data_IF_263383094983
#
_entry.id   IF_263383094983
#
_cell.length_a   1.000
_cell.length_b   1.000
_cell.length_c   1.000
_cell.angle_alpha   90.00
_cell.angle_beta   90.00
_cell.angle_gamma   90.00
#
_symmetry.space_group_name_H-M   'P 1'
#
loop_
_entity.id
_entity.type
_entity.pdbx_description
1 polymer ?
#
# COMPACT_ATOMS: atom_id res chain seq x y z
N UNK A 1 -9.29 2.48 -12.86
CA UNK A 1 -7.75 1.88 -13.89
C UNK A 1 -7.02 3.15 -13.17
N UNK A 2 -5.73 2.35 -14.11
CA UNK A 2 -4.40 3.33 -13.65
C UNK A 2 -4.15 4.28 -14.46
N UNK A 3 -3.51 5.43 -14.04
CA UNK A 3 -3.43 6.66 -14.50
C UNK A 3 -2.26 7.32 -14.50
N UNK A 4 -1.16 7.52 -15.59
CA UNK A 4 0.15 8.16 -15.56
C UNK A 4 0.20 9.35 -16.20
N UNK A 5 0.65 10.36 -15.11
CA UNK A 5 0.81 11.81 -15.80
C UNK A 5 2.03 12.15 -16.77
N UNK A 6 2.23 11.76 -17.85
CA UNK A 6 3.62 11.50 -18.67
C UNK A 6 4.93 12.93 -18.00
N UNK A 7 3.80 14.56 -17.63
CA UNK A 7 4.67 15.38 -17.19
C UNK A 7 5.17 15.29 -16.30
N UNK A 8 4.34 14.59 -15.30
CA UNK A 8 5.07 14.31 -13.83
C UNK A 8 6.15 12.97 -14.02
N UNK A 9 6.03 12.85 -14.85
CA UNK A 9 7.22 10.87 -15.08
C UNK A 9 8.65 11.48 -15.18
N UNK A 10 9.50 10.82 -14.59
CA UNK A 10 10.68 11.49 -14.71
C UNK A 10 11.86 10.20 -15.39
N UNK A 11 10.78 9.24 -16.07
CA UNK A 11 11.44 7.92 -16.56
C UNK A 11 11.99 6.86 -16.33
N UNK A 12 12.19 7.18 -14.58
CA UNK A 12 12.90 6.17 -13.76
C UNK A 12 12.51 4.66 -13.54
N UNK A 13 11.42 3.94 -14.09
CA UNK A 13 11.61 2.58 -15.20
C UNK A 13 11.21 1.90 -13.42
N UNK A 14 10.87 2.10 -12.10
CA UNK A 14 10.73 1.59 -11.09
C UNK A 14 9.22 0.98 -10.87
N UNK A 15 8.32 1.50 -11.53
CA UNK A 15 6.70 1.19 -12.00
C UNK A 15 6.78 0.35 -12.34
N UNK A 16 7.24 -0.43 -13.57
CA UNK A 16 7.93 -0.78 -14.41
C UNK A 16 8.18 -2.51 -13.84
N UNK A 17 9.05 -2.04 -13.45
CA UNK A 17 10.43 -3.14 -12.47
C UNK A 17 9.67 -3.61 -11.50
N UNK A 18 8.60 -2.67 -10.59
CA UNK A 18 7.74 -3.25 -9.74
C UNK A 18 6.63 -4.17 -10.03
N UNK A 19 6.09 -4.69 -11.56
CA UNK A 19 4.66 -4.82 -11.90
C UNK A 19 5.00 -6.17 -12.41
N UNK A 20 4.73 -6.99 -11.39
CA UNK A 20 4.78 -8.42 -11.97
C UNK A 20 3.95 -8.99 -12.87
N UNK A 21 2.97 -7.87 -13.31
CA UNK A 21 1.90 -8.74 -14.29
C UNK A 21 2.45 -7.84 -15.71
N UNK A 22 3.52 -7.21 -15.50
CA UNK A 22 4.11 -6.87 -17.00
C UNK A 22 2.99 -5.36 -17.21
N UNK A 23 2.27 -4.78 -16.43
CA UNK A 23 1.12 -4.16 -16.73
C UNK A 23 1.68 -2.58 -17.18
N UNK A 24 3.19 -1.91 -17.55
CA UNK A 24 3.39 -1.14 -17.70
C UNK A 24 4.49 -0.80 -18.53
N UNK A 25 4.73 -0.40 -19.47
CA UNK A 25 5.95 -0.13 -19.99
C UNK A 25 6.70 1.09 -20.13
N UNK A 26 7.76 1.36 -20.66
CA UNK A 26 8.69 2.45 -20.79
C UNK A 26 8.69 2.94 -22.65
N UNK A 27 7.87 3.57 -22.84
CA UNK A 27 8.22 4.90 -24.14
C UNK A 27 8.43 5.87 -24.21
N UNK A 28 8.93 6.03 -24.87
CA UNK A 28 10.19 7.54 -25.17
C UNK A 28 10.58 8.46 -23.94
N UNK A 29 11.28 6.97 -23.18
CA UNK A 29 12.12 7.36 -21.73
C UNK A 29 10.12 7.91 -20.78
N UNK A 30 9.25 7.51 -21.17
CA UNK A 30 8.31 7.57 -20.21
C UNK A 30 7.49 5.98 -19.56
N UNK A 31 6.67 6.07 -18.76
CA UNK A 31 6.02 5.11 -18.48
C UNK A 31 4.59 5.38 -19.42
N UNK A 32 4.57 4.01 -19.55
CA UNK A 32 3.13 3.76 -20.32
C UNK A 32 2.12 2.73 -19.75
N UNK A 33 0.88 2.94 -19.37
CA UNK A 33 -0.03 1.89 -19.11
C UNK A 33 -0.51 1.01 -20.07
N UNK A 34 -0.35 -0.20 -19.77
CA UNK A 34 -0.72 -0.99 -21.20
C UNK A 34 -1.94 -2.82 -20.90
N UNK A 35 -2.01 -2.58 -19.82
CA UNK A 35 -2.47 -3.63 -18.97
C UNK A 35 -3.66 -3.65 -18.07
N UNK A 36 -5.10 -2.89 -19.02
CA UNK A 36 -5.97 -3.07 -18.49
C UNK A 36 -6.73 -4.69 -18.19
N UNK A 37 -6.76 -5.55 -18.61
CA UNK A 37 -6.95 -6.97 -18.68
C UNK A 37 -6.48 -7.95 -17.59
N UNK A 38 -5.47 -7.22 -17.26
CA UNK A 38 -4.57 -7.86 -16.62
C UNK A 38 -3.90 -7.44 -15.18
N UNK A 39 -4.24 -6.31 -14.83
CA UNK A 39 -4.29 -5.42 -13.78
C UNK A 39 -5.02 -5.47 -12.75
N UNK A 40 -4.34 -6.50 -11.47
CA UNK A 40 -5.10 -6.54 -10.53
C UNK A 40 -4.92 -5.12 -9.55
N UNK A 41 -4.66 -3.87 -9.85
CA UNK A 41 -5.00 -2.61 -9.15
C UNK A 41 -4.27 -2.84 -7.94
N UNK A 42 -3.12 -3.44 -7.53
CA UNK A 42 -2.45 -3.60 -6.34
C UNK A 42 -1.49 -2.00 -5.73
N UNK A 43 -1.51 -1.60 -6.37
CA UNK A 43 -0.78 -0.54 -5.98
C UNK A 43 0.29 0.04 -5.89
N UNK A 44 1.06 -1.31 -6.07
CA UNK A 44 2.81 -1.08 -5.81
C UNK A 44 3.46 0.17 -6.73
N UNK A 45 2.69 -0.17 -8.25
CA UNK A 45 3.82 1.11 -8.94
C UNK A 45 3.28 2.40 -8.91
N UNK A 46 2.13 3.05 -7.72
CA UNK A 46 1.60 3.92 -7.39
C UNK A 46 2.93 4.08 -5.95
N UNK A 47 2.66 3.44 -5.32
CA UNK A 47 3.68 3.48 -4.06
C UNK A 47 5.22 3.66 -3.95
N UNK A 48 6.02 3.05 -5.37
CA UNK A 48 7.49 3.34 -5.29
C UNK A 48 7.82 4.42 -6.67
N UNK A 49 6.64 4.99 -7.09
CA UNK A 49 7.17 6.54 -7.47
C UNK A 49 7.42 7.68 -7.10
N UNK A 50 8.65 7.99 -7.27
CA UNK A 50 9.52 8.98 -6.88
C UNK A 50 8.85 10.00 -7.13
N UNK A 51 8.22 10.15 -8.57
CA UNK A 51 7.62 11.61 -9.35
C UNK A 51 6.17 12.14 -8.72
N UNK A 52 5.52 10.81 -7.94
CA UNK A 52 3.61 11.12 -7.89
C UNK A 52 3.28 11.01 -9.21
N UNK A 53 3.69 10.45 -10.21
CA UNK A 53 3.20 10.31 -11.75
C UNK A 53 2.10 9.46 -11.70
N UNK A 54 1.87 8.40 -10.72
CA UNK A 54 0.91 7.22 -11.20
C UNK A 54 -0.36 7.76 -10.03
N UNK A 55 -1.63 7.34 -10.51
CA UNK A 55 -2.68 7.62 -10.10
C UNK A 55 -3.38 6.15 -10.18
N UNK A 56 -3.99 5.65 -9.03
CA UNK A 56 -5.17 4.95 -9.18
C UNK A 56 -6.74 5.05 -8.92
N UNK A 57 -7.33 5.15 -9.18
CA UNK A 57 -9.04 5.13 -9.29
C UNK A 57 -9.53 4.64 -7.72
N UNK A 58 -8.77 3.74 -7.36
CA UNK A 58 -9.56 2.75 -6.45
C UNK A 58 -8.89 3.75 -4.54
N UNK A 59 -7.34 4.67 -4.88
CA UNK A 59 -6.74 4.54 -4.01
C UNK A 59 -6.95 6.36 -3.87
N UNK A 60 -7.23 7.27 -2.65
CA UNK A 60 -7.36 8.07 -2.34
C UNK A 60 -5.69 8.66 -2.10
N UNK A 61 -5.21 9.39 -3.67
CA UNK A 61 -3.48 9.73 -3.01
C UNK A 61 -3.77 10.54 -1.85
N UNK A 62 -4.59 11.53 -1.28
CA UNK A 62 -4.75 12.50 -0.21
C UNK A 62 -4.43 11.89 1.35
N UNK A 63 -4.83 10.33 1.43
CA UNK A 63 -4.96 9.69 2.42
C UNK A 63 -3.74 8.36 2.10
N UNK A 64 -2.76 9.08 1.20
CA UNK A 64 -1.15 8.20 0.82
C UNK A 64 -0.27 8.44 2.24
N UNK A 65 -0.04 7.64 3.46
CA UNK A 65 1.49 8.37 3.99
C UNK A 65 2.49 7.88 3.55
N UNK A 66 2.99 9.00 3.44
CA UNK A 66 4.77 8.76 2.86
C UNK A 66 5.66 8.17 3.80
N UNK A 67 6.08 7.00 3.27
CA UNK A 67 6.62 6.28 4.44
C UNK A 67 8.21 7.19 4.38
N UNK A 68 8.54 7.71 5.90
CA UNK A 68 10.14 8.32 5.57
C UNK A 68 10.97 7.71 6.09
N UNK A 69 10.77 6.36 6.99
CA UNK A 69 11.71 5.63 7.28
C UNK A 69 11.41 3.92 7.49
N UNK A 70 12.09 3.08 7.50
CA UNK A 70 11.54 1.89 8.35
C UNK A 70 11.74 1.72 9.31
N UNK A 71 12.86 2.73 9.60
CA UNK A 71 13.23 2.50 11.27
C UNK A 71 11.73 2.99 12.07
N UNK A 72 11.40 3.90 12.03
CA UNK A 72 10.29 4.66 12.68
C UNK A 72 9.29 3.77 12.56
N UNK A 73 8.70 2.66 11.79
CA UNK A 73 7.53 1.85 11.95
C UNK A 73 7.97 0.54 12.71
N UNK A 74 8.82 0.12 12.75
CA UNK A 74 9.03 -0.87 14.00
C UNK A 74 10.50 -0.82 14.60
N UNK A 75 11.02 -0.24 15.53
CA UNK A 75 12.06 -1.00 16.29
C UNK A 75 12.37 -2.50 16.45
N UNK A 76 13.46 -3.42 15.60
CA UNK A 76 13.03 -4.45 15.96
C UNK A 76 12.60 -5.32 17.69
N UNK A 77 13.23 -4.27 18.45
CA UNK A 77 12.83 -4.50 19.83
C UNK A 77 11.28 -4.00 19.65
N UNK A 78 10.56 -3.13 19.10
CA UNK A 78 9.16 -3.59 19.76
C UNK A 78 8.52 -4.37 18.78
N UNK A 79 8.96 -4.71 17.55
CA UNK A 79 8.44 -6.08 16.99
C UNK A 79 8.73 -7.36 17.72
N UNK A 80 9.96 -7.31 18.56
CA UNK A 80 9.58 -8.50 18.68
C UNK A 80 8.76 -8.74 20.35
N UNK A 81 8.56 -7.22 21.43
CA UNK A 81 7.87 -7.60 22.44
C UNK A 81 6.89 -7.96 22.10
N UNK A 82 6.26 -7.29 20.74
CA UNK A 82 4.64 -7.25 20.43
C UNK A 82 4.61 -8.61 19.94
N UNK A 83 5.62 -9.77 19.64
CA UNK A 83 5.31 -10.97 19.17
C UNK A 83 5.19 -11.98 20.80
N UNK A 84 6.03 -11.63 21.59
CA UNK A 84 6.54 -12.18 23.03
C UNK A 84 5.38 -11.72 23.73
N UNK A 85 4.82 -10.85 23.90
CA UNK A 85 3.76 -10.45 24.96
C UNK A 85 2.28 -10.93 23.65
N UNK A 86 1.75 -11.33 22.66
CA UNK A 86 0.91 -11.80 22.08
C UNK A 86 0.71 -13.08 22.63
N UNK A 87 -1.24 -13.61 23.52
CA UNK A 87 -1.43 -14.73 23.79
C UNK A 87 -2.75 -14.41 23.47
N UNK A 88 -2.97 -15.95 23.07
CA UNK A 88 -4.53 -16.38 23.07
C UNK A 88 -5.14 -16.01 23.93
N UNK A 89 -6.34 -14.56 23.79
CA UNK A 89 -7.26 -14.33 24.72
C UNK A 89 -8.33 -15.53 25.05
N UNK A 90 -8.56 -15.68 25.97
CA UNK A 90 -9.83 -16.94 26.13
C UNK A 90 -11.27 -16.48 27.30
N UNK A 91 -10.76 -15.80 28.00
CA UNK A 91 -11.60 -14.72 29.22
C UNK A 91 -11.70 -13.49 28.40
N UNK A 92 -13.10 -12.79 28.48
CA UNK A 92 -13.70 -11.88 27.91
C UNK A 92 -14.02 -10.62 29.04
N UNK A 93 -14.06 -9.92 28.65
CA UNK A 93 -14.94 -8.63 29.32
C UNK A 93 -16.42 -8.85 28.92
N UNK A 94 -17.59 -8.92 29.72
CA UNK A 94 -18.64 -8.50 29.54
C UNK A 94 -19.00 -7.55 28.83
N UNK A 95 -18.29 -6.09 28.72
CA UNK A 95 -18.76 -4.88 28.31
C UNK A 95 -18.07 -4.70 27.02
N UNK A 96 -19.00 -5.04 26.01
CA UNK A 96 -19.17 -4.60 24.85
C UNK A 96 -17.41 -3.75 24.47
N UNK A 97 -16.64 -3.63 23.40
CA UNK A 97 -15.90 -2.61 23.11
C UNK A 97 -16.61 -1.69 22.66
N UNK A 98 -16.00 -0.32 22.75
CA UNK A 98 -16.63 0.85 22.08
C UNK A 98 -16.97 1.15 20.31
N UNK A 99 -17.59 2.10 19.64
CA UNK A 99 -17.60 2.18 18.71
C UNK A 99 -16.18 2.54 18.26
N UNK A 100 -15.93 3.68 19.07
CA UNK A 100 -14.34 4.08 18.79
C UNK A 100 -13.35 3.14 18.39
N UNK A 101 -13.29 2.48 19.46
CA UNK A 101 -12.51 0.98 19.25
C UNK A 101 -12.39 -0.09 18.51
N UNK A 102 -13.77 -0.02 18.07
CA UNK A 102 -14.16 -1.60 16.78
C UNK A 102 -13.97 -0.91 15.53
N UNK A 103 -14.10 0.90 15.37
CA UNK A 103 -13.30 1.30 14.30
C UNK A 103 -11.76 1.89 14.17
N UNK A 104 -11.20 1.87 14.81
CA UNK A 104 -9.51 1.80 14.65
C UNK A 104 -9.31 0.31 14.33
N UNK A 105 -9.99 -0.80 15.45
CA UNK A 105 -9.45 -2.41 14.63
C UNK A 105 -9.30 -2.49 13.19
N UNK A 106 -10.60 -1.70 12.77
CA UNK A 106 -11.08 -2.12 11.36
C UNK A 106 -10.02 -1.08 10.75
N UNK A 107 -10.01 0.15 10.82
CA UNK A 107 -9.03 0.91 10.19
C UNK A 107 -7.29 0.44 9.73
N UNK A 108 -6.85 -0.34 11.38
CA UNK A 108 -5.77 -1.11 10.91
C UNK A 108 -5.82 -2.48 10.35
N UNK A 109 -7.20 -3.40 10.33
CA UNK A 109 -7.31 -4.13 9.04
C UNK A 109 -6.88 -4.21 8.11
N UNK A 110 -6.83 -2.78 7.34
CA UNK A 110 -7.47 -2.37 6.41
C UNK A 110 -6.03 -2.20 5.50
N UNK A 111 -4.92 -1.85 6.27
CA UNK A 111 -3.78 -1.95 6.13
C UNK A 111 -2.70 -3.40 5.90
N UNK A 112 -3.85 -4.66 6.26
CA UNK A 112 -3.28 -6.01 5.83
C UNK A 112 -2.99 -6.70 4.53
N UNK A 113 -1.85 -7.05 4.08
CA UNK A 113 -1.49 -7.28 3.24
C UNK A 113 -2.68 -8.36 2.60
N UNK A 114 -3.22 -7.89 1.54
CA UNK A 114 -4.27 -8.98 1.02
C UNK A 114 -3.48 -9.26 -0.85
N UNK A 115 -4.14 -10.43 -1.17
CA UNK A 115 -4.08 -11.11 -2.89
C UNK A 115 -3.98 -10.14 -3.53
N UNK A 116 -4.70 -8.61 -3.47
CA UNK A 116 -4.93 -7.71 -4.66
C UNK A 116 -4.83 -6.26 -4.25
N UNK A 117 -4.27 -6.02 -2.83
CA UNK A 117 -4.36 -4.83 -1.61
C UNK A 117 -6.11 -4.40 -1.72
N UNK A 118 -6.98 -5.54 -1.63
CA UNK A 118 -7.96 -4.99 -1.48
C UNK A 118 -9.29 -5.59 -0.11
#
# INVERSE_FOLDING_TARGET
>A
MIHINRKACIGCGRCRDVCSLSCIKMEEEKAVFGGEKRCITCGHCLAVCPGHAIGVDLYDNEQSVEMTSAKELASKEGLKNRMIFRRSVRSYRIEAPSKEEIEAVLDGARYSGTGGNR
#
